data_IF_641596730731
#
_entry.id   IF_641596730731
#
_cell.length_a   1.000
_cell.length_b   1.000
_cell.length_c   1.000
_cell.angle_alpha   90.00
_cell.angle_beta   90.00
_cell.angle_gamma   90.00
#
_symmetry.space_group_name_H-M   'P 1'
#
loop_
_entity.id
_entity.type
_entity.pdbx_description
1 polymer ?
#
# COMPACT_ATOMS: atom_id res chain seq x y z
N UNK A 1 16.01 -2.09 5.29
CA UNK A 1 14.60 -2.56 5.42
C UNK A 1 14.55 -1.81 7.10
N UNK A 2 15.35 -2.20 8.19
CA UNK A 2 14.80 -2.15 9.35
C UNK A 2 15.08 -0.44 9.79
N UNK A 3 16.15 0.26 9.20
CA UNK A 3 16.35 1.48 9.50
C UNK A 3 15.58 1.99 8.57
N UNK A 4 15.25 1.78 7.54
CA UNK A 4 13.82 2.37 6.46
C UNK A 4 12.78 2.65 6.96
N UNK A 5 11.82 1.63 8.43
CA UNK A 5 11.13 1.81 8.60
C UNK A 5 11.21 2.33 10.22
N UNK A 6 12.35 2.19 10.42
CA UNK A 6 12.78 3.36 11.68
C UNK A 6 12.43 5.06 11.44
N UNK A 7 12.62 5.61 10.09
CA UNK A 7 13.16 6.58 9.79
C UNK A 7 11.91 6.56 9.29
N UNK A 8 11.34 5.67 8.45
CA UNK A 8 9.92 6.55 7.83
C UNK A 8 8.86 6.45 8.96
N UNK A 9 8.72 5.48 10.17
CA UNK A 9 7.92 5.55 11.16
C UNK A 9 8.35 7.17 11.69
N UNK A 10 9.87 7.22 12.07
CA UNK A 10 9.90 8.63 13.44
C UNK A 10 9.72 9.74 12.66
N UNK A 11 9.57 9.94 11.12
CA UNK A 11 9.65 11.05 10.19
C UNK A 11 7.80 10.57 10.20
N UNK A 12 7.13 10.36 10.07
CA UNK A 12 5.41 10.45 10.64
C UNK A 12 5.21 10.56 11.57
N UNK A 13 5.30 10.18 12.95
CA UNK A 13 5.25 10.32 13.81
C UNK A 13 5.66 11.84 14.25
N UNK A 14 7.19 12.58 14.28
CA UNK A 14 6.81 14.26 13.50
C UNK A 14 6.16 14.66 13.23
N UNK A 15 6.02 14.22 11.63
CA UNK A 15 4.78 15.22 11.14
C UNK A 15 3.68 15.19 11.46
N UNK A 16 2.97 13.74 12.05
CA UNK A 16 1.63 13.78 13.51
C UNK A 16 1.78 14.77 14.23
N UNK A 17 2.82 14.95 14.89
CA UNK A 17 2.99 15.97 16.30
C UNK A 17 2.84 17.51 15.72
N UNK A 18 3.59 17.75 14.66
CA UNK A 18 4.07 19.27 13.87
C UNK A 18 2.27 19.10 13.65
N UNK A 19 1.16 18.47 12.70
CA UNK A 19 0.22 18.73 12.44
C UNK A 19 -0.92 19.25 13.44
N UNK A 20 -0.71 17.95 14.86
CA UNK A 20 -1.39 17.90 16.09
C UNK A 20 -1.47 19.13 16.86
N UNK A 21 -0.38 20.00 17.15
CA UNK A 21 0.00 20.94 17.64
C UNK A 21 -0.11 22.47 17.07
N UNK A 22 -0.48 22.34 15.41
CA UNK A 22 -0.60 22.95 14.51
C UNK A 22 0.55 24.10 14.24
N UNK A 23 1.72 23.25 14.09
CA UNK A 23 2.63 23.95 13.84
C UNK A 23 2.69 25.41 12.53
N UNK A 24 2.82 26.34 13.03
CA UNK A 24 2.49 27.61 11.54
C UNK A 24 3.56 27.25 10.60
N UNK A 25 4.82 27.24 10.38
CA UNK A 25 5.60 27.01 9.39
C UNK A 25 5.10 25.48 8.52
N UNK A 26 4.21 24.30 9.05
CA UNK A 26 4.44 23.42 8.51
C UNK A 26 3.06 23.43 7.48
N UNK A 27 2.09 24.82 8.81
CA UNK A 27 0.47 24.82 8.16
C UNK A 27 0.55 26.32 7.23
N UNK A 28 1.75 27.00 7.32
CA UNK A 28 1.68 28.09 5.88
C UNK A 28 2.31 27.40 4.77
N UNK A 29 3.17 26.36 4.77
CA UNK A 29 3.57 25.69 3.63
C UNK A 29 2.63 24.76 2.80
N UNK A 30 1.81 24.12 3.54
CA UNK A 30 0.06 23.83 3.29
C UNK A 30 -0.30 24.60 2.72
N UNK A 31 -1.02 25.43 3.45
CA UNK A 31 -1.48 26.58 2.77
C UNK A 31 -1.06 26.98 1.26
N UNK A 32 0.33 27.76 1.30
CA UNK A 32 1.32 28.03 0.17
C UNK A 32 0.92 27.16 -1.08
N UNK A 33 1.22 25.71 -0.84
CA UNK A 33 1.06 24.66 -2.34
C UNK A 33 -0.54 24.44 -2.50
N UNK A 34 -1.54 24.50 -1.62
CA UNK A 34 -2.27 24.13 -1.87
C UNK A 34 -3.21 25.53 -2.77
N UNK A 35 -2.91 26.44 -2.17
CA UNK A 35 -3.77 27.88 -2.95
C UNK A 35 -2.80 28.02 -4.41
N UNK A 36 -1.31 27.78 -4.23
CA UNK A 36 -0.94 27.63 -5.96
C UNK A 36 -1.39 26.58 -7.13
N UNK A 37 -1.61 25.67 -6.37
CA UNK A 37 -1.97 24.24 -7.25
C UNK A 37 -3.43 24.52 -7.05
N UNK A 38 -4.26 25.05 -6.54
CA UNK A 38 -5.49 25.36 -6.88
C UNK A 38 -6.09 26.37 -7.94
N UNK A 39 -5.19 27.87 -7.60
CA UNK A 39 -5.18 28.61 -8.84
C UNK A 39 -4.71 28.07 -10.02
N UNK A 40 -3.65 27.06 -10.28
CA UNK A 40 -3.65 26.38 -11.27
C UNK A 40 -4.46 25.60 -11.96
N UNK A 41 -5.30 24.59 -10.65
CA UNK A 41 -6.52 24.04 -11.11
C UNK A 41 -7.92 24.33 -11.60
N UNK A 42 -8.17 25.72 -11.40
CA UNK A 42 -8.76 26.60 -11.86
C UNK A 42 -8.93 26.86 -13.36
N UNK A 43 -7.34 27.47 -13.36
CA UNK A 43 -6.77 28.19 -14.82
C UNK A 43 -6.59 26.66 -15.95
N UNK A 44 -6.70 25.41 -15.76
CA UNK A 44 -6.58 24.77 -16.50
C UNK A 44 -7.12 23.28 -16.59
N UNK A 45 -8.42 23.47 -17.02
CA UNK A 45 -9.86 22.90 -16.99
C UNK A 45 -9.66 21.34 -17.29
N UNK A 46 -8.64 21.08 -18.57
CA UNK A 46 -8.37 20.56 -19.37
C UNK A 46 -7.39 19.28 -18.65
N UNK A 47 -6.31 19.98 -18.15
CA UNK A 47 -5.40 19.40 -16.90
C UNK A 47 -6.46 19.06 -15.93
N UNK A 48 -6.97 19.72 -15.07
CA UNK A 48 -7.30 19.24 -13.97
C UNK A 48 -8.72 18.30 -14.19
N UNK A 49 -9.08 18.22 -15.55
CA UNK A 49 -10.10 16.70 -15.70
C UNK A 49 -9.35 15.52 -15.93
N UNK A 50 -8.08 15.50 -16.43
CA UNK A 50 -7.06 14.32 -16.32
C UNK A 50 -6.70 13.99 -14.71
N UNK A 51 -6.17 14.69 -14.28
CA UNK A 51 -5.66 14.58 -13.26
C UNK A 51 -7.06 14.03 -12.16
N UNK A 52 -8.27 14.16 -12.35
CA UNK A 52 -9.79 13.46 -11.67
C UNK A 52 -9.50 12.22 -12.49
N UNK A 53 -9.85 12.12 -14.03
CA UNK A 53 -9.95 10.88 -14.31
C UNK A 53 -8.54 9.69 -13.43
N UNK A 54 -7.66 10.44 -13.51
CA UNK A 54 -6.32 9.39 -12.84
C UNK A 54 -6.45 9.24 -11.83
N UNK A 55 -7.44 9.92 -10.89
CA UNK A 55 -7.53 9.97 -9.49
C UNK A 55 -8.45 8.86 -8.93
N UNK A 56 -9.85 9.16 -9.44
CA UNK A 56 -10.74 8.17 -9.29
C UNK A 56 -10.91 6.79 -10.37
N UNK A 57 -10.31 6.70 -10.90
CA UNK A 57 -10.20 5.44 -11.98
C UNK A 57 -9.15 4.57 -11.53
N UNK A 58 -7.70 5.22 -11.85
CA UNK A 58 -6.69 5.00 -12.31
C UNK A 58 -5.62 4.49 -10.49
N UNK A 59 -5.75 5.46 -9.98
CA UNK A 59 -5.20 5.41 -8.20
C UNK A 59 -6.67 5.99 -7.28
N UNK A 60 -7.50 5.19 -7.84
CA UNK A 60 -8.52 5.04 -6.94
C UNK A 60 -8.28 3.57 -5.74
N UNK A 61 -8.38 4.14 -4.64
CA UNK A 61 -8.03 2.97 -3.61
C UNK A 61 -8.35 1.70 -3.98
N UNK A 62 -10.03 1.84 -4.40
CA UNK A 62 -10.33 0.60 -4.35
C UNK A 62 -9.78 -0.18 -5.46
N UNK A 63 -9.10 0.60 -6.78
CA UNK A 63 -8.03 -0.47 -7.67
C UNK A 63 -7.14 -0.88 -6.87
N UNK A 64 -6.48 0.04 -6.28
CA UNK A 64 -5.40 -1.15 -5.72
C UNK A 64 -5.45 -2.12 -4.59
N UNK A 65 -6.80 -2.01 -3.57
CA UNK A 65 -7.75 -2.90 -2.87
C UNK A 65 -7.82 -4.31 -4.39
N UNK A 66 -8.13 -4.58 -4.98
CA UNK A 66 -8.55 -5.11 -6.03
C UNK A 66 -7.14 -5.94 -6.11
N UNK A 67 -6.62 -5.53 -6.72
CA UNK A 67 -4.74 -5.69 -7.31
C UNK A 67 -4.55 -6.72 -6.39
N UNK A 68 -4.45 -6.33 -4.43
CA UNK A 68 -4.08 -7.21 -3.46
C UNK A 68 -4.76 -8.36 -3.22
N UNK A 69 -6.28 -8.23 -3.24
CA UNK A 69 -7.19 -8.94 -3.33
C UNK A 69 -6.66 -10.56 -4.80
N UNK A 70 -6.95 -9.89 -5.59
CA UNK A 70 -6.43 -10.58 -7.02
C UNK A 70 -5.09 -11.81 -6.62
N UNK A 71 -3.79 -10.83 -5.68
CA UNK A 71 -2.82 -10.93 -5.83
C UNK A 71 -2.99 -11.85 -4.17
N UNK A 72 -3.58 -11.89 -3.74
CA UNK A 72 -4.06 -12.53 -2.46
C UNK A 72 -4.86 -13.99 -2.54
N UNK A 73 -5.37 -13.85 -3.71
CA UNK A 73 -6.15 -15.12 -4.11
C UNK A 73 -5.13 -16.21 -5.06
N UNK A 74 -4.29 -15.27 -5.81
CA UNK A 74 -3.26 -16.16 -6.13
C UNK A 74 -2.55 -16.78 -5.22
N UNK A 75 -2.17 -16.09 -4.30
CA UNK A 75 -1.16 -17.05 -3.27
C UNK A 75 -2.13 -18.11 -2.76
N UNK A 76 -3.18 -17.52 -2.32
CA UNK A 76 -4.32 -18.99 -1.86
C UNK A 76 -4.65 -20.09 -2.70
N UNK A 77 -4.80 -19.83 -4.24
CA UNK A 77 -4.71 -21.07 -4.54
C UNK A 77 -3.04 -22.01 -5.19
N UNK A 78 -1.79 -21.24 -4.87
CA UNK A 78 -0.72 -21.79 -4.79
C UNK A 78 -0.46 -22.37 -3.93
N UNK A 79 -0.97 -22.61 -2.94
CA UNK A 79 -0.85 -23.09 -1.52
C UNK A 79 -0.18 -22.08 -0.51
N UNK A 80 0.40 -21.11 -0.84
CA UNK A 80 0.90 -20.28 -0.19
C UNK A 80 0.46 -19.12 0.93
N UNK A 81 -0.54 -20.30 1.95
CA UNK A 81 -1.50 -19.60 2.40
C UNK A 81 -1.21 -18.41 3.54
N UNK A 82 -0.09 -18.87 3.92
CA UNK A 82 0.67 -17.70 5.12
C UNK A 82 0.93 -16.52 4.55
N UNK A 83 1.59 -16.39 3.48
CA UNK A 83 1.80 -15.32 2.16
C UNK A 83 0.60 -14.83 2.36
N UNK A 84 -0.05 -15.28 1.79
CA UNK A 84 -1.60 -14.70 1.82
C UNK A 84 -2.49 -13.77 2.98
N UNK A 85 -2.34 -14.63 4.25
CA UNK A 85 -2.47 -14.63 5.52
C UNK A 85 -2.14 -12.92 6.12
N UNK A 86 -0.44 -13.08 5.91
CA UNK A 86 0.24 -11.51 5.96
C UNK A 86 0.16 -10.65 5.54
N UNK A 87 -0.22 -10.42 3.76
CA UNK A 87 -0.01 -9.59 2.85
C UNK A 87 -2.02 -8.79 3.48
N UNK A 88 -2.72 -10.01 3.83
CA UNK A 88 -3.88 -9.44 4.08
C UNK A 88 -3.69 -8.53 5.28
N UNK A 89 -3.54 -9.33 6.46
CA UNK A 89 -2.97 -8.66 7.65
C UNK A 89 -2.14 -7.27 7.83
N UNK A 90 -1.12 -6.77 6.88
CA UNK A 90 -0.61 -6.10 6.47
C UNK A 90 -1.68 -4.63 6.00
N UNK A 91 -2.50 -5.45 4.70
CA UNK A 91 -3.58 -4.54 4.86
C UNK A 91 -4.34 -3.96 4.88
N UNK A 92 -4.91 -4.79 6.18
CA UNK A 92 -5.83 -4.29 6.99
C UNK A 92 -5.32 -3.65 8.24
N UNK A 93 -4.04 -4.02 8.68
CA UNK A 93 -2.91 -3.18 9.76
C UNK A 93 -3.43 -1.68 8.68
N UNK A 94 -2.66 -1.33 7.46
CA UNK A 94 -2.91 -0.27 6.72
C UNK A 94 -3.86 0.32 7.07
N UNK A 95 -5.07 -0.17 6.81
CA UNK A 95 -6.20 0.67 6.47
C UNK A 95 -7.14 0.88 8.31
N UNK A 96 -6.70 0.33 9.15
CA UNK A 96 -6.93 0.42 10.37
C UNK A 96 -6.08 1.21 11.57
N UNK A 97 -4.77 1.50 11.07
CA UNK A 97 -3.86 2.73 11.36
C UNK A 97 -4.29 3.88 10.72
N UNK A 98 -4.82 3.59 9.49
CA UNK A 98 -4.92 5.21 8.58
C UNK A 98 -6.76 5.99 9.28
N UNK A 99 -7.44 4.64 9.35
CA UNK A 99 -8.99 4.99 10.40
C UNK A 99 -8.91 5.68 11.30
N UNK A 100 -7.96 5.13 12.29
CA UNK A 100 -7.65 5.44 13.50
C UNK A 100 -7.03 7.17 13.72
N UNK A 101 -5.88 7.29 12.57
CA UNK A 101 -5.12 8.41 12.83
C UNK A 101 -6.91 9.17 12.36
N UNK A 102 -7.33 9.03 11.18
CA UNK A 102 -8.03 10.05 10.97
C UNK A 102 -9.15 10.20 12.07
N UNK A 103 -9.56 9.32 12.90
CA UNK A 103 -10.40 9.79 13.80
C UNK A 103 -9.56 10.67 14.74
N UNK A 104 -8.67 10.09 15.16
CA UNK A 104 -8.03 10.99 16.21
C UNK A 104 -7.69 12.20 16.47
N UNK A 105 -7.22 12.61 14.79
CA UNK A 105 -6.50 13.97 14.68
C UNK A 105 -7.49 14.94 13.95
N UNK A 106 -8.88 14.03 12.76
CA UNK A 106 -9.96 15.00 12.81
C UNK A 106 -9.51 16.01 12.21
N UNK A 107 -8.59 15.97 11.16
CA UNK A 107 -7.82 17.77 10.35
C UNK A 107 -8.85 17.73 9.74
N UNK A 108 -9.17 19.01 9.63
CA UNK A 108 -10.04 19.80 8.06
C UNK A 108 -9.29 19.45 6.85
N UNK A 109 -9.86 19.48 5.90
CA UNK A 109 -9.82 19.55 4.39
C UNK A 109 -9.21 20.86 3.88
N UNK A 110 -8.68 21.46 2.73
CA UNK A 110 -8.60 22.71 2.11
C UNK A 110 -10.62 22.70 1.95
N UNK A 111 -10.80 24.35 1.71
CA UNK A 111 -11.96 24.60 2.13
C UNK A 111 -11.91 25.44 0.54
N UNK A 112 -12.38 25.68 -0.27
CA UNK A 112 -12.44 26.23 -1.47
C UNK A 112 -13.84 27.07 -1.72
N UNK A 113 -14.01 28.92 -2.19
CA UNK A 113 -15.13 29.33 -2.42
C UNK A 113 -15.35 27.89 -3.81
N UNK A 114 -14.99 27.64 -4.86
CA UNK A 114 -15.03 26.98 -6.49
C UNK A 114 -14.35 25.55 -5.97
N UNK A 115 -14.65 25.14 -5.30
CA UNK A 115 -14.07 23.47 -5.68
C UNK A 115 -13.95 22.88 -6.48
N UNK A 116 -12.63 22.28 -7.00
CA UNK A 116 -12.61 21.54 -8.44
C UNK A 116 -12.90 19.86 -8.33
N UNK A 117 -12.78 19.66 -6.86
CA UNK A 117 -13.20 17.98 -6.45
C UNK A 117 -13.17 18.29 -4.66
N UNK A 118 -14.06 17.57 -4.57
CA UNK A 118 -14.92 16.94 -2.69
C UNK A 118 -14.58 15.82 -2.40
N UNK A 119 -13.91 16.19 -1.44
CA UNK A 119 -13.87 14.42 -0.73
C UNK A 119 -14.27 14.24 0.75
N UNK A 120 -14.99 13.71 1.37
CA UNK A 120 -15.19 13.50 2.73
C UNK A 120 -14.21 12.75 3.68
N UNK A 121 -14.25 13.06 4.95
CA UNK A 121 -14.01 12.37 6.31
C UNK A 121 -12.40 13.25 6.28
N UNK A 122 -12.29 13.09 7.38
CA UNK A 122 -10.80 13.86 8.01
C UNK A 122 -9.57 13.51 6.78
N UNK A 123 -9.01 14.68 6.78
CA UNK A 123 -7.61 15.22 5.94
C UNK A 123 -6.63 14.36 6.58
N UNK A 124 -6.38 13.78 7.48
CA UNK A 124 -5.02 13.33 7.63
C UNK A 124 -5.09 12.01 8.19
N UNK A 125 -4.11 11.22 7.82
CA UNK A 125 -3.45 10.63 6.73
C UNK A 125 -3.83 10.98 5.49
N UNK A 126 -3.44 10.99 4.03
CA UNK A 126 -4.43 10.91 2.76
C UNK A 126 -4.31 9.44 2.88
N UNK A 127 -5.73 9.18 2.67
CA UNK A 127 -5.84 7.50 2.13
C UNK A 127 -5.51 6.94 1.13
N UNK A 128 -5.48 7.82 -0.27
CA UNK A 128 -4.60 7.33 -1.21
C UNK A 128 -3.41 7.19 -1.22
N UNK A 129 -2.72 8.45 -1.09
CA UNK A 129 -1.44 7.99 -1.23
C UNK A 129 -0.89 6.84 -0.07
N UNK A 130 -1.39 6.87 1.04
CA UNK A 130 -1.36 5.50 2.30
C UNK A 130 -1.81 4.13 1.41
N UNK A 131 -2.45 3.96 0.69
CA UNK A 131 -3.30 2.77 0.01
C UNK A 131 -2.34 2.25 -1.14
N UNK A 132 -2.03 3.24 -1.59
CA UNK A 132 -0.98 2.75 -3.01
C UNK A 132 0.29 3.04 -2.57
N UNK A 133 0.72 3.17 -1.71
CA UNK A 133 2.01 3.59 -1.07
C UNK A 133 2.27 1.55 -0.91
N UNK A 134 1.40 1.17 0.09
CA UNK A 134 1.15 0.01 0.55
C UNK A 134 1.10 -1.03 -0.82
N UNK A 135 -0.12 -0.99 -1.69
CA UNK A 135 -0.34 -1.75 -2.29
C UNK A 135 0.97 -2.53 -3.20
N UNK A 136 1.45 -0.82 -4.06
CA UNK A 136 3.07 -0.65 -4.75
C UNK A 136 3.96 -1.62 -3.98
N UNK A 137 4.22 -1.55 -2.62
CA UNK A 137 4.95 -2.04 -2.00
C UNK A 137 4.98 -3.49 -1.88
N UNK A 138 3.49 -3.92 -1.24
CA UNK A 138 3.23 -5.14 -1.62
C UNK A 138 3.20 -6.33 -2.16
N UNK A 139 3.19 -5.46 -3.33
CA UNK A 139 2.73 -6.18 -5.01
C UNK A 139 4.29 -6.44 -5.39
N UNK A 140 4.93 -5.19 -4.76
CA UNK A 140 6.74 -5.80 -5.64
C UNK A 140 7.57 -6.18 -4.89
N UNK A 141 7.23 -6.74 -3.69
CA UNK A 141 7.69 -7.68 -2.66
C UNK A 141 6.92 -8.75 -2.73
N UNK A 142 5.93 -9.22 -3.32
CA UNK A 142 5.11 -10.71 -3.72
C UNK A 142 6.23 -10.69 -4.56
N UNK A 143 5.92 -10.24 -5.64
CA UNK A 143 6.47 -10.37 -7.15
C UNK A 143 7.69 -10.63 -7.12
N UNK A 144 8.87 -9.83 -6.03
CA UNK A 144 10.46 -9.92 -5.99
C UNK A 144 10.80 -11.38 -5.24
N UNK A 145 9.78 -12.18 -4.40
CA UNK A 145 9.88 -13.28 -3.98
C UNK A 145 9.26 -14.91 -4.81
N UNK A 146 8.76 -14.07 -5.98
CA UNK A 146 8.21 -15.33 -7.32
C UNK A 146 8.38 -14.96 -8.83
N UNK A 147 9.32 -14.26 -8.92
CA UNK A 147 9.64 -13.80 -10.15
C UNK A 147 11.15 -13.78 -10.24
N UNK A 148 11.91 -14.09 -11.17
CA UNK A 148 13.12 -14.14 -11.67
C UNK A 148 13.76 -12.91 -12.34
N UNK A 149 13.04 -11.66 -12.73
CA UNK A 149 13.05 -10.85 -13.87
C UNK A 149 14.56 -10.42 -13.47
N UNK A 150 14.91 -9.78 -15.26
CA UNK A 150 16.47 -9.22 -14.97
C UNK A 150 16.28 -7.77 -14.30
N UNK A 151 16.94 -7.69 -13.92
CA UNK A 151 17.23 -6.23 -13.82
C UNK A 151 16.63 -4.59 -14.35
N UNK A 152 16.53 -4.84 -15.31
CA UNK A 152 15.92 -4.13 -16.29
C UNK A 152 13.78 -4.35 -15.78
N UNK A 153 13.39 -5.15 -15.87
CA UNK A 153 12.28 -5.98 -15.77
C UNK A 153 11.99 -5.34 -14.37
N UNK A 154 12.84 -4.94 -13.34
CA UNK A 154 12.62 -4.72 -12.25
C UNK A 154 12.79 -2.89 -11.73
N UNK A 155 13.16 -2.48 -12.90
CA UNK A 155 13.72 -1.08 -13.15
C UNK A 155 12.28 -0.69 -13.38
N UNK A 156 11.69 -1.11 -14.36
CA UNK A 156 10.26 -0.33 -15.19
C UNK A 156 9.45 -0.84 -13.78
N UNK A 157 9.24 -1.62 -12.94
CA UNK A 157 8.04 -2.18 -12.30
C UNK A 157 8.39 -1.05 -10.92
N UNK A 158 9.73 -0.67 -10.63
CA UNK A 158 9.89 0.29 -9.84
C UNK A 158 9.57 1.32 -10.23
N UNK A 159 9.71 1.65 -11.30
CA UNK A 159 9.51 3.16 -11.97
C UNK A 159 7.46 3.61 -11.74
N UNK A 160 7.40 2.42 -12.04
CA UNK A 160 5.87 2.41 -12.46
C UNK A 160 5.14 2.79 -11.20
N UNK A 161 5.96 1.96 -9.58
CA UNK A 161 5.07 1.91 -8.37
C UNK A 161 5.28 3.82 -8.18
N UNK A 162 6.53 3.88 -7.95
CA UNK A 162 7.11 5.34 -7.76
C UNK A 162 6.01 6.12 -8.38
N UNK A 163 5.93 6.09 -9.85
CA UNK A 163 5.14 6.97 -10.91
C UNK A 163 3.64 7.13 -9.91
N UNK A 164 3.13 5.94 -9.89
CA UNK A 164 1.97 5.51 -9.03
C UNK A 164 2.14 6.39 -7.52
N UNK A 165 2.43 6.13 -6.92
CA UNK A 165 2.48 6.76 -5.49
C UNK A 165 3.06 8.38 -5.39
N UNK A 166 3.87 8.63 -6.33
CA UNK A 166 3.88 10.30 -6.44
C UNK A 166 2.72 10.84 -7.05
N UNK A 167 2.66 10.10 -7.95
CA UNK A 167 1.16 10.63 -9.25
C UNK A 167 -0.18 10.67 -8.34
N UNK A 168 -0.44 9.81 -7.82
CA UNK A 168 -1.29 10.00 -6.69
C UNK A 168 -1.52 11.15 -5.26
N UNK A 169 -0.25 11.00 -5.39
CA UNK A 169 -0.15 12.08 -3.67
C UNK A 169 -0.30 13.19 -4.57
N UNK A 170 0.26 13.73 -5.87
CA UNK A 170 -0.12 14.81 -6.51
C UNK A 170 -1.18 15.52 -6.78
N UNK A 171 -2.19 14.24 -7.66
CA UNK A 171 -3.65 14.43 -7.56
C UNK A 171 -4.47 15.12 -6.42
N UNK A 172 -4.15 14.46 -5.73
CA UNK A 172 -4.90 14.59 -4.26
C UNK A 172 -4.75 16.18 -3.83
N UNK A 173 -3.17 16.67 -3.57
CA UNK A 173 -2.75 18.02 -3.36
C UNK A 173 -3.43 18.86 -4.57
N UNK A 174 -2.86 18.56 -5.70
CA UNK A 174 -3.39 19.65 -7.22
C UNK A 174 -4.93 19.79 -7.23
N UNK A 175 -5.94 18.59 -6.98
CA UNK A 175 -7.27 18.43 -6.88
C UNK A 175 -7.96 19.55 -5.19
N UNK A 176 -7.07 20.00 -4.65
CA UNK A 176 -7.29 20.56 -3.20
C UNK A 176 -8.16 20.03 -2.05
N UNK A 177 -8.27 18.42 -2.22
CA UNK A 177 -8.84 17.93 -1.43
C UNK A 177 -7.84 17.18 -0.23
N UNK A 178 -6.43 17.09 -0.28
CA UNK A 178 -5.09 17.04 0.85
C UNK A 178 -4.29 18.57 0.77
N UNK A 179 -4.05 18.44 1.98
CA UNK A 179 -2.73 19.22 2.19
C UNK A 179 -1.62 18.43 1.68
N UNK A 180 -0.35 19.31 1.69
CA UNK A 180 0.73 18.62 1.64
C UNK A 180 1.53 17.62 2.52
N UNK A 181 1.31 17.87 3.43
CA UNK A 181 1.86 17.12 4.70
C UNK A 181 1.23 16.22 4.92
N UNK A 182 -0.94 15.75 4.66
CA UNK A 182 -1.66 14.54 4.63
C UNK A 182 -0.81 13.40 3.63
N UNK A 183 -0.52 13.94 2.75
CA UNK A 183 0.25 13.09 1.21
C UNK A 183 1.59 12.30 2.14
N UNK A 184 2.16 13.30 2.26
CA UNK A 184 3.77 13.09 2.70
C UNK A 184 3.39 12.02 3.93
N UNK A 185 2.44 12.06 4.85
CA UNK A 185 2.53 11.41 6.43
C UNK A 185 1.61 10.07 5.73
N UNK A 186 0.82 9.87 4.74
CA UNK A 186 0.59 8.93 4.05
C UNK A 186 1.61 7.80 3.59
N UNK A 187 2.44 8.22 2.36
CA UNK A 187 3.19 7.73 1.81
C UNK A 187 4.49 7.10 3.09
N UNK A 188 4.72 8.04 3.78
CA UNK A 188 5.21 7.50 5.13
C UNK A 188 5.02 6.21 6.08
N UNK A 189 3.73 6.59 6.48
CA UNK A 189 3.15 5.15 7.36
C UNK A 189 3.25 4.29 6.25
N UNK A 190 2.82 4.07 5.38
CA UNK A 190 2.17 3.71 3.67
C UNK A 190 4.20 2.52 3.85
N UNK A 191 4.99 3.18 3.91
CA UNK A 191 6.21 2.66 4.01
C UNK A 191 6.60 1.88 4.75
N UNK A 192 6.00 2.59 6.44
CA UNK A 192 6.14 2.01 7.44
C UNK A 192 6.24 0.78 8.20
N UNK A 193 5.03 0.66 7.11
CA UNK A 193 3.65 -1.01 7.38
C UNK A 193 4.32 -1.75 6.23
N UNK A 194 4.95 -1.59 5.28
CA UNK A 194 5.49 -2.55 4.10
C UNK A 194 6.58 -2.68 4.94
N UNK A 195 7.47 -2.17 4.95
CA UNK A 195 9.46 -2.26 5.62
C UNK A 195 8.90 -3.02 6.68
N UNK A 196 7.96 -3.05 7.80
CA UNK A 196 7.74 -3.86 9.21
C UNK A 196 7.43 -4.97 8.66
N UNK A 197 6.31 -5.23 7.75
CA UNK A 197 5.70 -6.41 7.29
C UNK A 197 7.06 -7.43 6.54
N UNK A 198 7.61 -6.96 5.71
CA UNK A 198 8.66 -7.63 5.21
C UNK A 198 9.52 -8.33 5.84
N UNK A 199 10.08 -6.97 7.09
CA UNK A 199 11.25 -7.62 8.40
C UNK A 199 10.38 -8.37 9.11
N UNK A 200 9.46 -8.51 9.49
CA UNK A 200 8.44 -9.18 10.50
C UNK A 200 8.55 -10.81 9.44
N UNK A 201 7.97 -10.53 8.59
CA UNK A 201 7.87 -11.76 7.49
C UNK A 201 9.19 -12.29 7.84
N UNK A 202 10.21 -11.73 7.11
CA UNK A 202 11.69 -12.88 6.86
C UNK A 202 12.11 -13.02 8.67
N UNK A 203 11.48 -12.90 9.32
CA UNK A 203 12.20 -13.16 10.61
C UNK A 203 11.44 -14.43 11.21
N UNK A 204 9.33 -14.10 11.12
CA UNK A 204 8.97 -15.57 11.10
C UNK A 204 7.92 -15.77 10.44
N UNK A 205 7.64 -15.25 9.25
CA UNK A 205 7.16 -16.10 8.07
C UNK A 205 7.29 -17.17 7.19
N UNK A 206 8.56 -16.78 7.22
CA UNK A 206 9.07 -18.01 6.22
C UNK A 206 9.48 -19.58 6.77
N UNK A 207 9.07 -20.08 8.27
CA UNK A 207 9.54 -20.94 8.93
C UNK A 207 8.06 -21.47 8.92
N UNK A 208 6.81 -21.17 8.71
CA UNK A 208 5.38 -21.43 8.72
C UNK A 208 5.30 -22.20 7.34
N UNK A 209 5.66 -21.13 6.20
CA UNK A 209 5.46 -21.88 4.80
C UNK A 209 6.43 -23.10 4.58
N UNK A 210 7.13 -23.53 5.23
CA UNK A 210 8.05 -24.43 4.89
C UNK A 210 6.95 -25.90 6.14
N UNK A 211 6.61 -25.36 6.91
CA UNK A 211 5.54 -26.32 7.63
C UNK A 211 4.68 -27.34 6.97
N UNK A 212 3.99 -25.79 6.04
CA UNK A 212 2.67 -26.30 5.05
C UNK A 212 2.83 -26.94 3.83
N UNK A 213 4.02 -26.56 3.44
CA UNK A 213 4.73 -27.55 2.24
C UNK A 213 5.14 -28.62 3.20
N UNK A 214 6.07 -28.74 3.74
CA UNK A 214 6.32 -30.34 4.51
C UNK A 214 5.12 -30.97 4.52
N UNK A 215 3.63 -30.45 5.17
CA UNK A 215 2.80 -31.47 6.06
C UNK A 215 1.79 -32.10 4.54
N UNK A 216 2.29 -31.64 3.57
CA UNK A 216 1.95 -32.07 2.29
C UNK A 216 2.72 -33.46 1.50
N UNK A 217 2.76 -34.70 2.38
CA UNK A 217 3.69 -35.59 2.13
C UNK A 217 3.71 -36.17 0.88
N UNK A 218 4.47 -36.64 0.07
CA UNK A 218 4.38 -37.05 -0.92
C UNK A 218 3.45 -38.58 -1.06
N UNK A 219 2.48 -38.60 -1.88
CA UNK A 219 1.52 -39.20 -2.26
C UNK A 219 1.94 -40.83 -2.08
N UNK A 220 1.25 -41.67 -1.52
CA UNK A 220 1.66 -42.98 -1.24
C UNK A 220 1.97 -43.59 -2.60
N UNK A 221 2.85 -44.45 -2.12
CA UNK A 221 3.26 -45.31 -3.45
C UNK A 221 2.20 -46.27 -3.65
N UNK A 222 2.33 -46.14 -4.65
CA UNK A 222 0.90 -47.28 -5.26
C UNK A 222 0.91 -48.62 -4.92
N UNK A 223 0.12 -48.89 -4.25
CA UNK A 223 0.26 -50.51 -3.60
C UNK A 223 0.56 -51.22 -4.07
N UNK A 224 1.88 -51.77 -3.52
CA UNK A 224 2.36 -53.28 -4.12
C UNK A 224 1.31 -54.29 -4.12
N UNK A 225 0.46 -54.81 -5.02
CA UNK A 225 -0.67 -55.94 -4.92
C UNK A 225 0.29 -57.21 -4.64
N UNK A 226 0.07 -57.65 -3.62
CA UNK A 226 0.93 -58.65 -3.15
C UNK A 226 0.22 -59.67 -3.55
N UNK A 227 -0.14 -60.37 -4.79
CA UNK A 227 -0.51 -61.80 -4.85
C UNK A 227 0.69 -62.58 -4.59
N UNK A 228 0.23 -62.94 -3.48
CA UNK A 228 0.59 -64.39 -2.92
C UNK A 228 -0.04 -65.54 -3.83
N UNK A 229 0.95 -65.98 -5.09
CA UNK A 229 0.39 -67.30 -5.58
C UNK A 229 0.52 -68.30 -4.21
N UNK A 230 -0.53 -68.74 -3.72
CA UNK A 230 -0.25 -70.44 -3.19
C UNK A 230 0.19 -71.54 -3.97
N UNK A 231 1.34 -72.13 -3.55
CA UNK A 231 1.78 -73.73 -4.41
C UNK A 231 1.41 -74.16 -3.49
N UNK A 232 0.42 -75.12 -3.51
CA UNK A 232 -0.05 -77.00 -2.77
C UNK A 232 1.20 -77.60 -3.48
N UNK A 233 1.65 -78.49 -3.09
CA UNK A 233 2.07 -80.08 -2.78
C UNK A 233 1.91 -80.30 -1.84
#
# INVERSE_FOLDING_TARGET
MRSSALISGALAVLLLVLVAVSWSPLLSLDRSVADALHRSALAEPGFTHANRLLSDWVWDPWTTRALIAAAVLVLWWRRERWLALWVTAATLLAAGVQQGLKAAVGRPRPGWPDPVDSAHYAAFPSGHAMTETVGCGLLLWVLALHWRETWRGWSVLAVAALVSVLGVGWTRVYLGVHWLSDVVAGWLLGWCVVAVSIVTYRRYGHRWDEKDKGSAGPPAPPGSDGSRMGETT
#
